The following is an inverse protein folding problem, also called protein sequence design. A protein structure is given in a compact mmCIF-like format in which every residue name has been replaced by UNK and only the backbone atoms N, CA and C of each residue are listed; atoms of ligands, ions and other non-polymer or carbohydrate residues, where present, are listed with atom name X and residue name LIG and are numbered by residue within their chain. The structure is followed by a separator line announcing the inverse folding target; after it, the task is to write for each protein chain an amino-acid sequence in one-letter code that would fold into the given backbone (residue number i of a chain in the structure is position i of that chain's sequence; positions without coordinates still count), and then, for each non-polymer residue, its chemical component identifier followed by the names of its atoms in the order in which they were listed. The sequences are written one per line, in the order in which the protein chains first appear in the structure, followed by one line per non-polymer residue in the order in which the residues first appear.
data_IF_620525808082
#
_entry.id   IF_620525808082
#
_cell.length_a   1.000
_cell.length_b   1.000
_cell.length_c   1.000
_cell.angle_alpha   90.00
_cell.angle_beta   90.00
_cell.angle_gamma   90.00
#
_symmetry.space_group_name_H-M   'P 1'
#
loop_
_entity.id
_entity.type
_entity.pdbx_description
1 polymer ?
#
# COMPACT_ATOMS: atom_id res chain seq x y z
N UNK A 1 16.44 7.42 18.10
CA UNK A 1 15.73 6.32 18.64
C UNK A 1 14.77 6.08 16.92
N UNK A 2 15.48 5.08 16.35
CA UNK A 2 14.43 4.79 14.58
C UNK A 2 13.86 3.89 15.48
N UNK A 3 12.49 4.42 15.83
CA UNK A 3 11.68 3.55 16.33
C UNK A 3 10.52 3.45 14.96
N UNK A 4 10.85 1.96 14.41
CA UNK A 4 9.77 1.99 13.13
C UNK A 4 8.41 1.59 13.73
N UNK A 5 7.48 2.36 13.98
CA UNK A 5 6.39 2.29 14.66
C UNK A 5 5.59 1.63 13.38
N UNK A 6 5.34 0.03 13.88
CA UNK A 6 4.40 -0.84 13.21
C UNK A 6 2.75 0.30 13.38
N UNK A 7 2.46 0.66 12.41
CA UNK A 7 1.01 1.71 12.78
C UNK A 7 0.17 1.20 11.61
N UNK A 8 -1.05 1.63 11.74
CA UNK A 8 -2.11 1.42 11.07
C UNK A 8 -1.93 1.86 9.49
N UNK A 9 -1.08 2.85 9.22
CA UNK A 9 -0.57 2.70 7.92
C UNK A 9 0.14 1.87 7.10
N UNK A 10 1.16 1.09 7.70
CA UNK A 10 1.63 -0.13 7.34
C UNK A 10 0.15 -0.77 6.97
N UNK A 11 -0.32 -1.96 8.10
CA UNK A 11 -1.16 -2.84 7.59
C UNK A 11 -1.93 -1.98 6.82
N UNK A 12 -2.91 -0.80 6.69
CA UNK A 12 -3.72 -0.38 5.53
C UNK A 12 -2.77 -0.52 4.33
N UNK A 13 -1.55 -0.09 4.24
CA UNK A 13 -1.48 -0.39 2.84
C UNK A 13 -0.90 -1.64 2.62
N UNK A 14 -0.25 -2.79 3.20
CA UNK A 14 -0.16 -4.20 3.18
C UNK A 14 -1.38 -4.87 2.87
N UNK A 15 -3.14 -4.42 3.87
CA UNK A 15 -3.83 -4.83 2.57
C UNK A 15 -4.74 -4.19 1.89
N UNK A 16 -4.22 -3.30 1.32
CA UNK A 16 -4.90 -2.38 0.27
C UNK A 16 -4.97 -2.98 -0.85
N UNK A 17 -3.20 -2.87 -0.70
CA UNK A 17 -2.14 -3.93 -2.64
C UNK A 17 -3.21 -5.13 -2.37
N UNK A 18 -2.86 -6.00 -2.21
CA UNK A 18 -3.29 -7.25 -2.56
C UNK A 18 -5.45 -7.39 -2.35
N UNK A 19 -6.01 -6.37 -1.62
CA UNK A 19 -7.44 -6.39 -2.53
C UNK A 19 -7.93 -5.23 -3.53
N UNK A 20 -6.99 -4.43 -4.02
CA UNK A 20 -6.82 -3.95 -5.11
C UNK A 20 -6.78 -5.17 -6.43
N UNK A 21 -5.91 -5.87 -6.16
CA UNK A 21 -5.19 -6.93 -7.17
C UNK A 21 -6.68 -8.17 -7.40
N UNK A 22 -7.30 -8.72 -6.19
CA UNK A 22 -8.45 -9.31 -5.97
C UNK A 22 -9.40 -8.34 -6.97
N UNK A 23 -9.72 -7.59 -6.60
CA UNK A 23 -11.12 -6.53 -7.20
C UNK A 23 -10.62 -6.57 -8.68
N UNK A 24 -9.05 -6.07 -9.06
CA UNK A 24 -8.74 -6.25 -10.73
C UNK A 24 -8.87 -7.48 -11.33
N UNK A 25 -8.63 -8.72 -10.47
CA UNK A 25 -8.85 -9.98 -10.87
C UNK A 25 -10.37 -9.89 -11.17
N UNK A 26 -11.16 -9.78 -10.62
CA UNK A 26 -12.45 -9.98 -10.66
C UNK A 26 -13.44 -8.66 -11.83
N UNK A 27 -12.71 -8.08 -12.02
CA UNK A 27 -12.53 -7.32 -13.44
C UNK A 27 -12.83 -7.60 -14.78
N UNK A 28 -11.60 -8.46 -14.75
CA UNK A 28 -11.06 -8.66 -15.91
C UNK A 28 -11.79 -10.51 -15.76
N UNK A 29 -11.75 -11.20 -14.90
CA UNK A 29 -12.35 -12.00 -15.13
C UNK A 29 -14.09 -11.68 -15.71
N UNK A 30 -14.70 -10.57 -15.43
CA UNK A 30 -15.99 -10.42 -16.05
C UNK A 30 -15.85 -9.74 -16.93
N UNK A 31 -14.59 -9.02 -17.85
CA UNK A 31 -14.31 -9.00 -18.78
C UNK A 31 -14.26 -10.20 -20.33
N UNK A 32 -13.67 -11.01 -19.41
CA UNK A 32 -13.31 -12.50 -19.89
C UNK A 32 -14.70 -13.16 -20.33
N UNK A 33 -15.66 -13.33 -19.18
CA UNK A 33 -16.83 -13.70 -19.55
C UNK A 33 -17.23 -13.23 -20.69
N UNK A 34 -17.88 -11.58 -20.71
CA UNK A 34 -18.54 -10.85 -21.64
C UNK A 34 -17.94 -11.09 -22.99
N UNK A 35 -16.49 -11.36 -22.87
CA UNK A 35 -15.76 -12.01 -24.39
C UNK A 35 -15.85 -13.01 -25.05
N UNK A 36 -16.41 -14.25 -23.99
CA UNK A 36 -16.08 -15.44 -24.24
C UNK A 36 -14.92 -15.88 -24.47
N UNK A 37 -13.88 -15.20 -23.80
CA UNK A 37 -12.13 -15.46 -24.04
C UNK A 37 -11.93 -16.04 -22.71
N UNK A 38 -11.13 -17.24 -22.62
CA UNK A 38 -10.36 -18.01 -21.42
C UNK A 38 -9.83 -16.85 -20.52
N UNK A 39 -10.47 -17.16 -19.22
CA UNK A 39 -10.29 -16.87 -17.73
C UNK A 39 -8.82 -17.01 -17.52
N UNK A 40 -8.28 -15.85 -17.07
CA UNK A 40 -7.22 -15.26 -16.40
C UNK A 40 -6.45 -16.20 -15.27
N UNK A 41 -5.56 -17.44 -16.07
CA UNK A 41 -4.94 -18.32 -15.31
C UNK A 41 -3.72 -17.82 -14.53
N UNK A 42 -3.85 -17.07 -14.24
CA UNK A 42 -2.47 -16.47 -12.87
C UNK A 42 -2.90 -17.28 -11.55
N UNK A 43 -1.38 -17.19 -11.13
CA UNK A 43 -1.07 -18.09 -9.74
C UNK A 43 -1.34 -16.51 -8.68
N UNK A 44 -2.88 -16.94 -8.35
CA UNK A 44 -3.56 -15.86 -7.36
C UNK A 44 -2.80 -15.78 -5.88
N UNK A 45 -2.85 -16.71 -5.40
CA UNK A 45 -1.88 -17.05 -3.73
C UNK A 45 -0.41 -16.31 -4.29
N UNK A 46 0.18 -16.70 -4.86
CA UNK A 46 1.48 -16.00 -5.85
C UNK A 46 1.46 -14.70 -5.01
N UNK A 47 0.60 -13.93 -6.47
CA UNK A 47 -0.06 -12.31 -6.46
C UNK A 47 0.08 -11.85 -4.93
N UNK A 48 -1.01 -12.48 -4.28
CA UNK A 48 -1.16 -11.98 -3.12
C UNK A 48 -0.23 -11.70 -2.06
N UNK A 49 0.51 -12.96 -1.92
CA UNK A 49 1.64 -13.02 -1.00
C UNK A 49 2.87 -12.05 -1.00
N UNK A 50 3.25 -12.17 -2.16
CA UNK A 50 4.11 -11.04 -2.85
C UNK A 50 3.36 -9.31 -3.15
N UNK A 51 2.24 -9.21 -3.07
CA UNK A 51 1.34 -7.81 -2.82
C UNK A 51 1.18 -7.62 -1.57
N UNK A 52 1.37 -8.79 -0.25
CA UNK A 52 1.65 -8.30 1.28
C UNK A 52 3.04 -7.90 1.48
N UNK A 53 3.70 -8.79 0.89
CA UNK A 53 5.33 -8.22 1.46
C UNK A 53 5.65 -7.05 0.84
N UNK A 54 5.16 -6.68 -0.59
CA UNK A 54 5.35 -5.18 -0.85
C UNK A 54 4.57 -4.14 -0.57
N UNK A 55 3.76 -4.05 0.05
CA UNK A 55 2.65 -3.49 0.56
C UNK A 55 2.65 -3.38 1.84
N UNK A 56 3.81 -4.17 3.00
CA UNK A 56 4.17 -4.20 4.09
C UNK A 56 5.37 -3.47 3.97
N UNK A 57 6.48 -3.42 2.79
CA UNK A 57 7.69 -2.80 2.73
C UNK A 57 7.49 -0.88 2.54
N UNK A 58 6.82 -1.24 2.01
CA UNK A 58 6.16 0.54 0.90
C UNK A 58 5.31 0.96 2.23
N UNK A 59 4.56 0.35 3.01
CA UNK A 59 3.32 1.04 3.92
C UNK A 59 4.53 1.55 5.28
N UNK A 60 5.49 0.39 5.73
CA UNK A 60 6.66 0.29 6.74
C UNK A 60 7.63 1.97 6.11
N UNK A 61 7.72 2.12 4.85
CA UNK A 61 8.52 3.33 4.34
C UNK A 61 7.51 4.41 4.56
N UNK A 62 6.40 4.49 4.24
CA UNK A 62 5.22 5.58 4.11
C UNK A 62 4.51 6.07 5.63
N UNK A 63 4.91 4.95 6.43
CA UNK A 63 4.86 5.25 7.88
C UNK A 63 5.80 6.29 8.66
N UNK A 64 7.07 5.96 8.48
CA UNK A 64 8.16 6.43 8.85
C UNK A 64 8.40 8.02 8.48
N UNK A 65 7.83 8.37 6.79
CA UNK A 65 7.59 9.55 6.43
C UNK A 65 6.40 10.34 7.22
N UNK A 66 5.33 9.32 7.37
CA UNK A 66 4.11 9.97 8.19
C UNK A 66 4.42 10.41 9.50
N UNK A 67 4.80 9.52 10.32
CA UNK A 67 5.57 10.26 11.51
C UNK A 67 6.33 10.88 11.91
N UNK A 68 7.65 10.82 10.68
CA UNK A 68 8.69 12.52 10.66
C UNK A 68 7.63 13.49 10.55
N UNK A 69 6.30 13.35 9.72
CA UNK A 69 5.28 14.61 9.08
C UNK A 69 4.88 14.87 10.50
N UNK A 70 4.04 14.37 11.08
CA UNK A 70 3.00 14.70 12.13
C UNK A 70 3.93 14.60 13.49
N UNK A 71 4.96 14.55 14.15
CA UNK A 71 6.29 15.25 14.94
C UNK A 71 6.69 16.37 14.23
N UNK A 72 6.62 17.02 13.08
CA UNK A 72 7.05 18.41 12.91
C UNK A 72 5.90 19.17 12.81
N UNK A 73 4.38 18.86 12.34
CA UNK A 73 3.08 19.39 12.49
C UNK A 73 2.95 19.44 13.98
N UNK A 74 3.07 18.90 14.65
CA UNK A 74 3.04 18.71 16.20
C UNK A 74 4.03 19.53 16.99
N UNK A 75 4.93 19.74 16.48
CA UNK A 75 5.95 20.64 16.76
C UNK A 75 5.68 22.36 16.63
N UNK A 76 4.97 22.58 15.88
CA UNK A 76 4.45 24.05 15.27
C UNK A 76 4.44 24.24 14.11
N UNK A 77 5.20 23.97 13.26
CA UNK A 77 6.05 24.15 12.27
C UNK A 77 5.61 24.29 11.09
N UNK A 78 5.39 25.45 9.99
CA UNK A 78 4.81 25.33 8.59
C UNK A 78 4.57 24.00 8.19
N UNK A 79 3.52 23.32 7.43
CA UNK A 79 4.08 22.04 6.46
C UNK A 79 4.66 22.40 5.37
N UNK A 80 5.07 23.57 4.79
CA UNK A 80 6.40 23.40 3.79
C UNK A 80 7.64 23.61 4.39
N UNK A 81 7.79 23.70 5.44
CA UNK A 81 9.03 23.51 6.14
C UNK A 81 9.52 21.79 6.75
N UNK A 82 8.02 21.23 6.86
CA UNK A 82 8.11 19.69 7.39
C UNK A 82 8.83 18.64 5.90
N UNK A 83 7.85 19.06 5.37
CA UNK A 83 8.33 18.39 3.39
C UNK A 83 9.98 19.31 3.15
N UNK A 84 10.15 20.22 3.36
CA UNK A 84 11.32 20.59 2.48
C UNK A 84 12.47 20.49 3.63
N UNK A 85 12.68 19.05 4.12
CA UNK A 85 14.23 18.82 5.20
C UNK A 85 14.81 18.75 4.21
N UNK A 86 16.17 19.87 4.23
CA UNK A 86 17.44 20.03 4.08
C UNK A 86 17.90 20.37 5.36
#
# INVERSE_FOLDING_TARGET
MWGFSIGIITFAVALLIPAIYVLSRGTFWFQAWLNNTEKPNDKMIVKIVFGLIIGFVLGGMLQYFWDAFVICKDSGYPLLQCFSRK
#
